data_IF_795962437658
#
_entry.id   IF_795962437658
#
_cell.length_a   1.000
_cell.length_b   1.000
_cell.length_c   1.000
_cell.angle_alpha   90.00
_cell.angle_beta   90.00
_cell.angle_gamma   90.00
#
_symmetry.space_group_name_H-M   'P 1'
#
loop_
_entity.id
_entity.type
_entity.pdbx_description
1 polymer ?
#
# COMPACT_ATOMS: atom_id res chain seq x y z
N UNK A 1 -8.99 5.32 7.08
CA UNK A 1 -7.76 4.39 6.29
C UNK A 1 -7.23 5.58 4.71
N UNK A 2 -8.48 5.62 4.18
CA UNK A 2 -8.24 6.22 2.97
C UNK A 2 -7.58 7.31 2.78
N UNK A 3 -7.81 8.06 4.09
CA UNK A 3 -7.23 9.52 4.11
C UNK A 3 -5.66 9.66 4.46
N UNK A 4 -5.23 8.64 5.40
CA UNK A 4 -3.74 8.46 5.70
C UNK A 4 -3.46 8.43 4.51
N UNK A 5 -3.61 7.16 3.68
CA UNK A 5 -3.17 6.72 2.52
C UNK A 5 -2.93 7.80 1.40
N UNK A 6 -4.10 8.60 1.42
CA UNK A 6 -4.01 9.82 0.25
C UNK A 6 -2.82 10.73 1.33
N UNK A 7 -2.91 10.78 2.08
CA UNK A 7 -2.06 12.06 2.59
C UNK A 7 -0.38 11.75 2.74
N UNK A 8 -0.25 9.97 2.59
CA UNK A 8 1.19 9.69 1.95
C UNK A 8 1.32 10.07 1.40
N UNK A 9 0.54 9.64 0.37
CA UNK A 9 0.60 9.35 -1.43
C UNK A 9 1.36 11.16 -1.78
N UNK A 10 0.43 11.85 -1.21
CA UNK A 10 0.75 13.62 -1.60
C UNK A 10 2.15 13.95 -1.21
N UNK A 11 2.71 13.51 0.68
CA UNK A 11 3.62 13.90 0.55
C UNK A 11 4.72 13.28 0.36
N UNK A 12 4.67 11.90 -0.11
CA UNK A 12 5.75 11.29 -0.83
C UNK A 12 6.44 11.72 -2.37
N UNK A 13 5.16 12.06 -2.49
CA UNK A 13 5.75 12.69 -4.37
C UNK A 13 6.55 14.37 -3.98
N UNK A 14 6.15 15.28 -2.96
CA UNK A 14 6.88 16.02 -2.45
C UNK A 14 8.21 15.85 -2.09
N UNK A 15 8.24 14.51 -0.85
CA UNK A 15 9.85 14.25 -0.68
C UNK A 15 11.05 13.63 -1.49
N UNK A 16 10.37 13.09 -2.55
CA UNK A 16 11.42 12.65 -3.93
C UNK A 16 12.11 13.89 -4.34
N UNK A 17 11.25 14.38 -5.24
CA UNK A 17 11.42 15.98 -5.73
C UNK A 17 12.30 17.00 -5.30
N UNK A 18 12.07 17.12 -3.77
CA UNK A 18 12.99 18.31 -2.52
C UNK A 18 14.40 17.16 -3.09
N UNK A 19 14.24 15.82 -2.76
CA UNK A 19 15.99 15.17 -2.34
C UNK A 19 16.37 15.57 -3.50
N UNK A 20 15.69 15.07 -4.73
CA UNK A 20 16.74 15.54 -6.19
C UNK A 20 16.78 16.85 -6.35
N UNK A 21 16.42 17.68 -5.75
CA UNK A 21 16.67 19.35 -6.07
C UNK A 21 17.79 19.56 -5.25
N UNK A 22 17.80 19.22 -3.73
CA UNK A 22 18.78 19.35 -2.96
C UNK A 22 20.14 18.50 -3.39
N UNK A 23 19.64 17.37 -4.04
CA UNK A 23 21.28 16.85 -4.57
C UNK A 23 22.20 17.60 -5.63
N UNK A 24 21.58 17.81 -6.63
CA UNK A 24 21.91 18.98 -7.37
C UNK A 24 22.12 20.23 -7.12
N UNK A 25 21.43 20.64 -6.47
CA UNK A 25 22.19 21.77 -5.52
C UNK A 25 23.21 21.58 -5.08
N UNK A 26 23.80 20.86 -4.36
CA UNK A 26 24.48 20.58 -3.32
C UNK A 26 25.76 20.34 -4.59
N UNK A 27 26.04 19.22 -6.00
CA UNK A 27 26.78 19.12 -6.58
C UNK A 27 27.28 20.34 -7.29
N UNK A 28 26.16 21.33 -7.53
CA UNK A 28 26.43 22.48 -8.45
C UNK A 28 26.95 23.52 -7.64
N UNK A 29 26.79 23.44 -6.35
CA UNK A 29 27.46 24.25 -4.92
C UNK A 29 28.95 23.86 -4.94
N UNK A 30 29.34 22.41 -4.90
CA UNK A 30 30.47 21.95 -5.35
C UNK A 30 31.20 22.39 -6.25
N UNK A 31 31.08 22.28 -7.44
CA UNK A 31 31.56 22.89 -8.40
C UNK A 31 31.92 24.58 -8.57
N UNK A 32 30.80 25.07 -8.07
CA UNK A 32 31.39 26.34 -8.01
C UNK A 32 32.23 27.08 -6.80
N UNK A 33 32.77 25.91 -6.05
CA UNK A 33 33.48 25.93 -5.02
C UNK A 33 34.57 25.31 -5.28
N UNK A 34 34.71 25.47 -6.35
CA UNK A 34 36.10 24.30 -7.38
C UNK A 34 36.21 23.23 -6.78
N UNK A 35 35.69 22.73 -5.36
CA UNK A 35 36.09 21.35 -5.09
C UNK A 35 35.97 20.20 -5.68
N UNK A 36 35.03 19.99 -6.63
CA UNK A 36 35.02 19.09 -7.56
C UNK A 36 35.15 20.00 -9.12
N UNK A 37 35.73 19.23 -10.30
CA UNK A 37 35.14 19.72 -11.76
C UNK A 37 33.47 19.51 -11.76
N UNK A 38 33.61 20.49 -13.24
CA UNK A 38 32.30 20.44 -13.83
C UNK A 38 31.76 18.95 -14.46
N UNK A 39 32.88 18.17 -14.34
CA UNK A 39 32.62 16.67 -15.32
C UNK A 39 32.34 15.51 -14.08
N UNK A 40 32.99 15.87 -13.32
CA UNK A 40 33.03 15.26 -12.02
C UNK A 40 31.54 15.26 -11.21
N UNK A 41 31.02 16.34 -11.00
CA UNK A 41 29.68 16.97 -10.91
C UNK A 41 28.71 16.31 -11.35
N UNK A 42 28.70 16.50 -12.88
CA UNK A 42 27.96 15.91 -14.05
C UNK A 42 28.42 14.30 -13.89
N UNK A 43 29.41 13.63 -13.00
CA UNK A 43 29.11 12.29 -13.37
C UNK A 43 28.37 11.85 -12.34
N UNK A 44 28.61 12.46 -11.02
CA UNK A 44 27.90 12.04 -9.78
C UNK A 44 26.46 12.40 -9.81
N UNK A 45 25.96 13.18 -10.66
CA UNK A 45 24.45 13.03 -10.84
C UNK A 45 23.91 12.30 -11.72
N UNK A 46 24.40 11.84 -12.55
CA UNK A 46 24.30 10.73 -13.83
C UNK A 46 24.50 9.31 -13.24
N UNK A 47 25.21 9.05 -12.08
CA UNK A 47 25.56 7.85 -11.35
C UNK A 47 24.77 7.43 -10.35
N UNK A 48 23.91 8.67 -9.84
CA UNK A 48 22.90 8.84 -9.04
C UNK A 48 21.58 8.63 -9.48
N UNK A 49 21.41 8.96 -10.78
CA UNK A 49 20.10 8.65 -11.44
C UNK A 49 20.07 7.02 -11.93
N UNK A 50 21.01 6.42 -12.87
CA UNK A 50 21.81 4.87 -13.09
C UNK A 50 20.89 4.46 -11.76
N UNK A 51 21.83 4.27 -10.45
CA UNK A 51 21.80 3.63 -10.01
C UNK A 51 20.06 3.80 -9.02
N UNK A 52 19.68 5.09 -9.21
CA UNK A 52 18.14 4.97 -8.86
C UNK A 52 17.38 4.23 -10.05
N UNK A 53 17.59 4.33 -11.16
CA UNK A 53 16.75 3.90 -11.97
C UNK A 53 16.80 1.96 -11.98
N UNK A 54 18.26 1.64 -11.70
CA UNK A 54 18.51 0.04 -11.56
C UNK A 54 17.50 -0.29 -10.47
N UNK A 55 17.39 0.32 -9.05
CA UNK A 55 17.18 0.07 -7.99
C UNK A 55 15.40 0.20 -8.03
N UNK A 56 14.90 1.06 -8.99
CA UNK A 56 13.42 1.44 -9.26
C UNK A 56 13.11 -0.67 -9.42
N UNK A 57 13.09 -1.13 -10.16
CA UNK A 57 12.52 -2.44 -10.24
C UNK A 57 12.62 -3.37 -9.13
N UNK A 58 13.74 -3.17 -8.42
CA UNK A 58 13.81 -4.14 -6.92
C UNK A 58 12.79 -3.16 -6.14
N UNK A 59 13.32 -1.86 -6.00
CA UNK A 59 11.82 -1.06 -5.15
C UNK A 59 10.44 -1.51 -5.67
N UNK A 60 9.84 -1.47 -7.01
CA UNK A 60 8.85 -2.07 -7.45
C UNK A 60 8.50 -3.68 -6.74
N UNK A 61 9.20 -3.92 -7.14
CA UNK A 61 9.08 -6.04 -6.36
C UNK A 61 8.67 -5.67 -5.28
N UNK A 62 9.91 -5.07 -4.27
CA UNK A 62 9.64 -4.83 -3.06
C UNK A 62 8.01 -4.51 -2.52
N UNK A 63 7.85 -3.07 -3.02
CA UNK A 63 6.69 -2.63 -2.99
C UNK A 63 5.41 -3.73 -3.66
N UNK A 64 5.49 -4.39 -4.20
CA UNK A 64 4.29 -4.95 -4.77
C UNK A 64 4.04 -6.47 -3.64
N UNK A 65 5.37 -6.94 -2.96
CA UNK A 65 5.24 -7.86 -1.62
C UNK A 65 4.75 -7.37 -0.61
N UNK A 66 5.31 -6.02 -0.15
CA UNK A 66 4.54 -5.27 0.73
C UNK A 66 2.69 -5.05 0.48
N UNK A 67 2.49 -4.49 -0.54
CA UNK A 67 1.32 -4.37 -0.78
C UNK A 67 0.43 -5.61 -0.48
N UNK A 68 0.76 -6.55 -1.13
CA UNK A 68 -0.17 -7.63 -1.11
C UNK A 68 0.02 -8.47 0.64
N UNK A 69 1.02 -8.27 1.32
CA UNK A 69 0.69 -8.34 2.86
C UNK A 69 -0.27 -7.66 3.59
N UNK A 70 -0.25 -6.66 3.08
CA UNK A 70 -1.08 -5.64 4.06
C UNK A 70 -2.23 -5.84 3.05
N UNK A 71 -2.78 -5.95 2.09
CA UNK A 71 -4.14 -6.44 1.67
C UNK A 71 -4.56 -7.77 2.29
N UNK A 72 -3.88 -8.51 2.27
CA UNK A 72 -3.96 -10.31 2.92
C UNK A 72 -4.40 -9.97 4.53
N UNK A 73 -3.56 -8.82 5.17
CA UNK A 73 -3.72 -9.04 6.39
C UNK A 73 -5.06 -7.66 6.80
N UNK A 74 -5.40 -7.18 5.98
CA UNK A 74 -6.95 -6.17 5.80
C UNK A 74 -7.81 -7.48 5.89
N UNK A 75 -7.67 -8.40 4.84
CA UNK A 75 -8.56 -9.23 4.22
C UNK A 75 -9.15 -10.16 5.50
N UNK A 76 -7.81 -10.58 6.20
CA UNK A 76 -7.69 -11.32 7.17
C UNK A 76 -8.48 -10.68 8.52
N UNK A 77 -8.28 -9.15 8.86
CA UNK A 77 -8.79 -8.56 9.83
C UNK A 77 -9.99 -8.46 9.65
N UNK A 78 -10.71 -8.22 8.22
CA UNK A 78 -12.43 -8.15 8.08
C UNK A 78 -12.80 -9.52 8.42
N UNK A 79 -12.30 -10.34 7.27
CA UNK A 79 -12.70 -12.26 8.24
C UNK A 79 -13.21 -12.31 9.50
N UNK A 80 -11.94 -11.95 10.20
CA UNK A 80 -11.96 -12.35 11.65
C UNK A 80 -13.32 -11.07 12.44
N UNK A 81 -13.27 -9.80 11.89
CA UNK A 81 -14.49 -9.33 12.59
C UNK A 81 -15.87 -9.54 12.14
N UNK A 82 -16.09 -10.38 10.75
CA UNK A 82 -17.30 -10.72 10.01
C UNK A 82 -17.78 -12.29 11.19
N UNK A 83 -16.78 -13.35 11.37
CA UNK A 83 -16.50 -14.35 11.86
C UNK A 83 -17.25 -13.80 13.75
N UNK A 84 -16.56 -13.16 14.68
CA UNK A 84 -16.91 -12.93 15.67
C UNK A 84 -17.98 -12.49 15.61
N UNK A 85 -18.52 -11.37 14.30
CA UNK A 85 -20.02 -10.75 14.50
C UNK A 85 -20.97 -12.16 14.20
N UNK A 86 -20.52 -12.65 13.28
CA UNK A 86 -21.81 -14.21 13.00
C UNK A 86 -22.34 -15.47 14.20
N UNK A 87 -20.65 -15.02 15.02
CA UNK A 87 -21.03 -16.38 15.88
C UNK A 87 -21.50 -15.50 16.95
N UNK A 88 -21.61 -14.54 17.21
CA UNK A 88 -22.55 -13.25 18.28
C UNK A 88 -23.90 -13.34 17.71
N UNK A 89 -24.17 -13.59 16.47
CA UNK A 89 -25.82 -13.23 16.19
C UNK A 89 -26.20 -14.44 16.31
N UNK A 90 -25.65 -15.70 16.01
CA UNK A 90 -26.01 -17.04 16.42
C UNK A 90 -26.30 -17.40 17.79
N UNK A 91 -25.26 -16.86 18.87
CA UNK A 91 -26.11 -16.70 19.89
C UNK A 91 -26.78 -16.02 20.67
N UNK A 92 -27.10 -14.84 20.12
CA UNK A 92 -28.30 -14.16 20.32
C UNK A 92 -29.65 -14.62 19.69
N UNK A 93 -29.21 -15.48 18.39
CA UNK A 93 -30.10 -16.27 18.16
C UNK A 93 -30.91 -17.19 18.78
N UNK A 94 -30.03 -17.84 19.19
CA UNK A 94 -30.19 -19.59 20.41
C UNK A 94 -30.43 -18.65 21.28
N UNK A 95 -30.46 -17.86 22.04
CA UNK A 95 -30.74 -17.56 23.35
C UNK A 95 -32.19 -16.56 23.45
N UNK A 96 -32.61 -16.20 21.72
CA UNK A 96 -33.78 -15.41 21.75
C UNK A 96 -35.07 -16.43 21.44
N UNK A 97 -34.41 -18.13 20.90
CA UNK A 97 -35.73 -18.61 20.54
C UNK A 97 -36.20 -18.50 19.34
N UNK A 98 -35.52 -17.86 18.28
CA UNK A 98 -35.89 -17.83 17.10
C UNK A 98 -35.66 -18.58 16.09
N UNK A 99 -35.64 -20.11 16.61
CA UNK A 99 -35.29 -20.77 15.56
C UNK A 99 -36.52 -21.57 14.82
N UNK A 100 -37.08 -20.73 13.54
CA UNK A 100 -38.20 -20.84 13.01
C UNK A 100 -37.95 -21.56 11.58
N UNK A 101 -37.52 -23.01 11.53
CA UNK A 101 -38.12 -23.68 10.16
C UNK A 101 -38.55 -22.78 9.25
N UNK A 102 -38.06 -23.21 8.16
CA UNK A 102 -38.38 -23.23 6.73
C UNK A 102 -38.33 -24.76 6.05
N UNK A 103 -39.23 -25.50 6.54
CA UNK A 103 -40.01 -26.79 5.57
C UNK A 103 -39.91 -26.30 4.13
N UNK A 104 -39.10 -26.88 2.97
CA UNK A 104 -39.10 -27.06 1.92
C UNK A 104 -40.02 -28.25 1.75
N UNK A 105 -41.31 -27.63 1.59
CA UNK A 105 -42.80 -28.71 1.60
C UNK A 105 -42.41 -28.69 -0.13
N UNK A 106 -42.37 -30.35 -0.72
CA UNK A 106 -42.57 -30.48 -2.00
C UNK A 106 -44.26 -30.01 -2.64
N UNK A 107 -44.68 -29.18 -3.48
CA UNK A 107 -45.48 -29.20 -4.07
C UNK A 107 -45.38 -29.62 -5.87
N UNK A 108 -45.88 -30.61 -6.40
CA UNK A 108 -45.29 -31.39 -7.43
C UNK A 108 -46.77 -30.73 -8.21
N UNK A 109 -46.35 -30.37 -9.69
CA UNK A 109 -47.62 -30.05 -10.66
C UNK A 109 -48.63 -29.92 -10.54
N UNK A 110 -49.69 -28.76 -11.34
CA UNK A 110 -49.81 -28.83 -13.10
C UNK A 110 -50.08 -27.86 -13.55
N UNK A 111 -49.63 -27.89 -14.98
CA UNK A 111 -50.51 -27.68 -16.12
C UNK A 111 -49.63 -27.12 -17.42
#
# INVERSE_FOLDING_TARGET
MEEILKKFLYTSVGLVAYTSEKIQKVVNDLVSQSKISEEEGKKIVEDFLKDTEGKREEIEAKFKDVAENIFKNIDFMKKKETKTTATRAEDIESKLGIGETVETETVVEVK
#
